data_IF_327176282738
#
_entry.id   IF_327176282738
#
_cell.length_a   1.000
_cell.length_b   1.000
_cell.length_c   1.000
_cell.angle_alpha   90.00
_cell.angle_beta   90.00
_cell.angle_gamma   90.00
#
_symmetry.space_group_name_H-M   'P 1'
#
loop_
_entity.id
_entity.type
_entity.pdbx_description
1 polymer ?
#
# COMPACT_ATOMS: atom_id res chain seq x y z
N UNK A 1 12.49 20.74 7.63
CA UNK A 1 12.47 19.23 7.71
C UNK A 1 13.09 18.50 6.66
N UNK A 2 13.58 17.24 5.87
CA UNK A 2 13.89 16.75 5.11
C UNK A 2 12.64 15.81 4.67
N UNK A 3 12.06 15.87 3.86
CA UNK A 3 11.24 15.21 2.94
C UNK A 3 11.34 13.37 3.33
N UNK A 4 9.98 12.62 3.81
CA UNK A 4 10.13 11.38 3.68
C UNK A 4 10.83 10.79 2.37
N UNK A 5 11.38 9.48 2.43
CA UNK A 5 11.57 8.52 1.46
C UNK A 5 9.98 7.78 1.23
N UNK A 6 9.92 8.00 0.10
CA UNK A 6 8.44 7.48 -0.33
C UNK A 6 8.86 5.78 -0.90
N UNK A 7 7.82 4.61 -0.38
CA UNK A 7 8.19 3.24 -0.85
C UNK A 7 6.94 2.83 -1.47
N UNK A 8 7.08 1.99 -2.56
CA UNK A 8 6.00 2.07 -3.73
C UNK A 8 6.12 0.54 -3.49
N UNK A 9 5.11 -0.31 -3.17
CA UNK A 9 4.86 -1.73 -2.57
C UNK A 9 3.57 -2.18 -3.84
N UNK A 10 3.97 -2.62 -5.27
CA UNK A 10 2.59 -3.23 -5.94
C UNK A 10 1.70 -4.39 -5.71
N UNK A 11 1.06 -4.75 -6.59
CA UNK A 11 -0.12 -5.79 -6.23
C UNK A 11 1.01 -7.24 -6.69
N UNK A 12 -0.26 -8.30 -6.43
CA UNK A 12 0.19 -9.52 -6.98
C UNK A 12 0.37 -9.43 -8.66
N UNK A 13 0.63 -10.67 -9.22
CA UNK A 13 0.66 -10.85 -10.71
C UNK A 13 1.13 -9.41 -11.36
N UNK A 14 2.22 -8.90 -11.27
CA UNK A 14 2.58 -8.32 -11.51
C UNK A 14 4.08 -8.44 -12.36
N UNK A 15 4.24 -8.41 -13.09
CA UNK A 15 5.39 -8.63 -13.78
C UNK A 15 7.10 -7.19 -14.08
N UNK A 16 6.19 -5.97 -13.52
CA UNK A 16 7.33 -4.84 -13.15
C UNK A 16 6.21 -3.48 -12.22
N UNK A 17 7.37 -3.39 -11.12
CA UNK A 17 7.03 -2.37 -10.91
C UNK A 17 6.11 -1.18 -11.56
N UNK A 18 6.47 -0.81 -12.77
CA UNK A 18 6.41 0.65 -12.84
C UNK A 18 4.60 0.49 -13.88
N UNK A 19 4.54 -1.01 -13.39
CA UNK A 19 2.59 -0.87 -14.73
C UNK A 19 1.95 -0.17 -13.75
N UNK A 20 0.87 0.43 -14.57
CA UNK A 20 -0.60 1.60 -14.84
C UNK A 20 0.14 2.35 -14.55
N UNK A 21 -0.36 3.75 -12.83
CA UNK A 21 0.47 4.79 -12.66
C UNK A 21 1.79 5.05 -11.93
N UNK A 22 2.06 4.04 -11.64
CA UNK A 22 3.56 3.82 -10.84
C UNK A 22 4.43 4.83 -11.23
N UNK A 23 4.67 4.35 -12.57
CA UNK A 23 6.02 4.56 -13.30
C UNK A 23 5.74 6.16 -13.21
N UNK A 24 4.70 6.84 -13.27
CA UNK A 24 3.88 8.11 -13.36
C UNK A 24 4.43 9.19 -12.68
N UNK A 25 3.95 8.20 -11.31
CA UNK A 25 4.01 8.71 -9.49
C UNK A 25 5.27 8.86 -9.27
N UNK A 26 6.00 7.89 -9.30
CA UNK A 26 7.65 7.93 -8.93
C UNK A 26 8.16 9.10 -9.79
N UNK A 27 8.40 9.40 -11.46
CA UNK A 27 8.70 10.69 -12.11
C UNK A 27 8.22 12.18 -10.97
N UNK A 28 6.76 12.00 -10.92
CA UNK A 28 6.42 13.37 -9.85
C UNK A 28 6.80 13.55 -8.90
N UNK A 29 6.70 12.39 -7.86
CA UNK A 29 7.27 12.47 -7.01
C UNK A 29 8.82 12.72 -6.82
N UNK A 30 9.66 12.58 -7.36
CA UNK A 30 11.10 12.99 -7.67
C UNK A 30 11.42 14.37 -8.31
N UNK A 31 10.45 15.02 -8.89
CA UNK A 31 10.57 16.26 -9.52
C UNK A 31 10.20 16.78 -8.37
N UNK A 32 9.22 16.28 -7.49
CA UNK A 32 8.90 17.00 -6.12
C UNK A 32 9.88 17.37 -4.90
N UNK A 33 11.41 16.52 -5.32
CA UNK A 33 12.23 16.56 -4.33
C UNK A 33 12.14 15.20 -3.30
N UNK A 34 10.67 14.01 -3.51
CA UNK A 34 10.98 13.31 -2.61
C UNK A 34 12.39 12.44 -3.12
N UNK A 35 12.28 11.63 -2.17
CA UNK A 35 13.10 10.50 -2.25
C UNK A 35 12.51 9.36 -2.57
N UNK A 36 12.78 8.34 -3.33
CA UNK A 36 11.72 7.87 -3.62
C UNK A 36 12.39 5.76 -4.00
N UNK A 37 11.95 4.76 -3.29
CA UNK A 37 11.81 3.23 -3.76
C UNK A 37 10.95 2.61 -4.09
N UNK A 38 10.80 2.82 -6.04
CA UNK A 38 10.07 1.83 -6.20
C UNK A 38 10.75 0.70 -7.23
N UNK A 39 10.26 -0.75 -6.74
CA UNK A 39 11.02 -2.23 -7.40
C UNK A 39 10.08 -2.98 -7.45
N UNK A 40 10.64 -4.16 -8.34
CA UNK A 40 9.81 -4.99 -8.27
C UNK A 40 10.06 -5.87 -7.35
N UNK A 41 8.89 -6.10 -6.71
CA UNK A 41 8.99 -7.03 -5.19
C UNK A 41 9.54 -8.59 -5.48
N UNK A 42 9.95 -9.74 -5.07
CA UNK A 42 10.60 -11.01 -4.92
C UNK A 42 8.93 -12.10 -5.19
N UNK A 43 8.99 -12.54 -5.91
CA UNK A 43 7.93 -13.68 -5.94
C UNK A 43 6.72 -12.28 -6.29
N UNK A 44 6.76 -11.63 -7.20
CA UNK A 44 6.30 -10.87 -7.44
C UNK A 44 4.39 -11.39 -8.07
N UNK A 45 4.65 -12.26 -8.59
CA UNK A 45 3.21 -12.90 -8.93
C UNK A 45 2.20 -13.44 -8.04
N UNK A 46 2.91 -13.78 -6.61
CA UNK A 46 1.88 -14.70 -5.51
C UNK A 46 2.29 -13.78 -4.64
N UNK A 47 2.95 -12.71 -4.34
CA UNK A 47 3.05 -11.66 -3.65
C UNK A 47 2.86 -12.26 -2.23
N UNK A 48 3.31 -13.56 -1.69
CA UNK A 48 3.45 -14.24 -0.45
C UNK A 48 4.29 -13.27 0.62
N UNK A 49 3.89 -13.13 2.04
CA UNK A 49 3.90 -12.61 3.06
C UNK A 49 5.62 -13.01 3.22
N UNK A 50 5.80 -14.37 3.02
CA UNK A 50 7.29 -14.98 3.55
C UNK A 50 8.29 -14.54 2.88
N UNK A 51 7.90 -13.91 1.56
CA UNK A 51 8.97 -12.90 0.56
C UNK A 51 9.20 -11.83 0.85
N UNK A 52 7.97 -11.18 0.92
CA UNK A 52 7.67 -9.67 1.01
C UNK A 52 8.04 -8.77 2.28
N UNK A 53 7.57 -9.70 2.85
CA UNK A 53 7.93 -8.73 4.74
C UNK A 53 9.55 -8.61 4.78
N UNK A 54 10.49 -9.67 4.77
CA UNK A 54 12.14 -10.11 5.38
C UNK A 54 12.30 -8.99 3.72
N UNK A 55 11.67 -8.92 3.07
CA UNK A 55 12.47 -8.00 1.79
C UNK A 55 12.35 -6.70 1.94
N UNK A 56 10.68 -6.20 2.54
CA UNK A 56 10.98 -5.18 3.34
C UNK A 56 11.47 -4.73 4.63
N UNK A 57 11.97 -5.51 5.40
CA UNK A 57 12.84 -5.09 6.20
C UNK A 57 14.27 -5.54 6.03
N UNK A 58 14.84 -6.26 5.26
CA UNK A 58 16.20 -6.52 5.36
C UNK A 58 16.68 -5.96 4.06
N UNK A 59 16.01 -5.88 3.10
CA UNK A 59 15.84 -5.17 1.47
C UNK A 59 16.10 -3.88 1.64
N UNK A 60 15.09 -3.37 1.81
CA UNK A 60 14.59 -2.06 1.64
C UNK A 60 14.56 -0.91 2.71
N UNK A 61 14.55 -1.73 4.02
CA UNK A 61 14.91 -1.76 5.18
C UNK A 61 13.92 0.12 5.39
N UNK A 62 12.74 -0.52 5.27
CA UNK A 62 11.85 0.30 5.78
C UNK A 62 11.97 0.86 7.35
N UNK A 63 11.63 2.17 7.33
CA UNK A 63 11.49 2.47 9.05
C UNK A 63 11.07 3.58 9.30
N UNK A 64 11.29 4.56 10.73
CA UNK A 64 10.48 5.53 11.14
C UNK A 64 10.26 6.89 10.28
N UNK A 65 11.01 6.99 9.45
CA UNK A 65 11.31 8.06 8.32
C UNK A 65 10.11 7.74 7.25
N UNK A 66 10.09 6.63 6.72
CA UNK A 66 9.46 5.94 5.62
C UNK A 66 8.10 6.49 5.62
N UNK A 67 7.60 6.25 4.13
CA UNK A 67 6.09 6.53 3.92
C UNK A 67 5.76 5.62 2.79
N UNK A 68 5.12 4.33 3.29
CA UNK A 68 4.79 3.21 2.52
C UNK A 68 3.73 3.36 1.25
N UNK A 69 3.35 3.50 0.29
CA UNK A 69 2.45 3.40 -0.60
C UNK A 69 2.07 1.93 -1.10
N UNK A 70 1.50 1.21 -0.54
CA UNK A 70 0.92 -0.11 -0.84
C UNK A 70 -0.21 0.23 -1.88
N UNK A 71 0.04 -0.87 -2.89
CA UNK A 71 -1.20 -1.09 -3.90
C UNK A 71 -1.97 -2.91 -3.99
N UNK A 72 -3.00 -2.84 -3.51
CA UNK A 72 -3.65 -4.48 -3.88
C UNK A 72 -3.30 -5.15 -2.49
N UNK A 73 -2.39 -6.25 -2.95
CA UNK A 73 -1.61 -7.25 -1.96
C UNK A 73 0.14 -6.49 -1.32
N UNK A 74 0.24 -4.96 -1.89
CA UNK A 74 1.47 -4.04 -1.07
C UNK A 74 0.73 -3.53 -0.30
N UNK A 75 -0.57 -3.38 0.01
CA UNK A 75 -1.22 -2.28 0.64
C UNK A 75 -1.58 -3.49 1.85
N UNK A 76 -1.94 -4.70 1.41
CA UNK A 76 -1.86 -5.63 2.70
C UNK A 76 -0.58 -5.84 3.23
N UNK A 77 0.43 -6.38 2.34
CA UNK A 77 1.97 -6.03 3.03
C UNK A 77 2.18 -4.95 4.19
N UNK A 78 1.78 -4.04 3.31
CA UNK A 78 2.00 -2.22 4.58
C UNK A 78 1.21 -2.77 5.72
N UNK A 79 0.46 -3.36 5.79
CA UNK A 79 -0.91 -3.21 7.06
C UNK A 79 0.11 -4.13 8.01
N UNK A 80 0.21 -5.49 7.03
CA UNK A 80 1.32 -6.56 8.22
C UNK A 80 2.44 -5.75 8.72
N UNK A 81 3.56 -5.50 7.70
CA UNK A 81 5.24 -4.88 8.19
C UNK A 81 4.33 -3.73 9.17
N UNK A 82 3.73 -2.94 9.34
CA UNK A 82 3.19 -2.22 10.19
C UNK A 82 2.66 -3.03 11.82
N UNK A 83 2.54 -4.18 11.59
CA UNK A 83 2.11 -4.91 12.94
C UNK A 83 3.22 -4.75 14.15
N UNK A 84 4.76 -5.21 13.24
CA UNK A 84 5.65 -4.63 14.25
C UNK A 84 6.55 -3.76 13.63
N UNK A 85 6.47 -3.31 12.90
CA UNK A 85 7.93 -1.89 12.61
C UNK A 85 7.00 -0.68 12.51
N UNK A 86 7.56 -0.38 12.98
CA UNK A 86 7.36 1.13 13.04
C UNK A 86 7.55 2.32 11.54
N UNK A 87 6.60 2.54 10.86
CA UNK A 87 6.82 3.45 10.09
C UNK A 87 6.54 5.28 10.12
N UNK A 88 6.66 6.13 9.28
CA UNK A 88 5.87 7.33 8.82
C UNK A 88 4.47 7.49 8.94
N UNK A 89 4.03 6.53 7.73
CA UNK A 89 2.64 6.46 7.22
C UNK A 89 2.45 5.81 6.61
N UNK A 90 1.43 5.46 5.94
CA UNK A 90 0.94 4.32 5.11
C UNK A 90 -0.16 5.25 3.89
N UNK A 91 -0.04 4.89 2.69
CA UNK A 91 -0.95 5.08 2.13
C UNK A 91 -1.58 4.17 1.55
N UNK A 92 -2.63 3.17 1.41
CA UNK A 92 -3.38 1.87 1.07
C UNK A 92 -3.91 1.92 0.31
N UNK A 93 -3.88 1.48 -1.18
CA UNK A 93 -4.93 1.86 -2.10
C UNK A 93 -5.30 0.60 -2.56
N UNK A 94 -6.74 0.16 -2.00
CA UNK A 94 -7.25 -1.01 -3.02
C UNK A 94 -6.80 -2.01 -1.73
N UNK A 95 -6.81 -2.19 -0.44
CA UNK A 95 -6.04 -3.08 0.59
C UNK A 95 -7.63 -4.20 1.07
N UNK A 96 -6.90 -5.14 1.06
CA UNK A 96 -7.80 -6.81 1.45
C UNK A 96 -7.42 -7.07 3.00
N UNK A 97 -8.49 -7.17 3.66
CA UNK A 97 -8.08 -7.84 5.53
C UNK A 97 -8.49 -9.29 5.01
N UNK A 98 -9.18 -9.98 3.95
CA UNK A 98 -9.64 -11.20 3.98
C UNK A 98 -9.10 -11.59 2.73
N UNK A 99 -8.92 -13.07 2.63
CA UNK A 99 -8.85 -13.71 1.39
C UNK A 99 -9.40 -13.55 0.21
N UNK A 100 -10.73 -12.96 0.65
CA UNK A 100 -11.75 -13.00 -0.20
C UNK A 100 -12.68 -14.25 -1.02
N UNK A 101 -11.95 -15.70 -0.64
CA UNK A 101 -12.00 -16.93 -1.03
C UNK A 101 -11.22 -16.81 -2.35
N UNK A 102 -10.21 -16.33 -3.08
CA UNK A 102 -9.23 -16.53 -3.69
C UNK A 102 -8.13 -17.45 -3.14
N UNK A 103 -7.68 -18.67 -4.30
CA UNK A 103 -6.69 -19.29 -3.74
C UNK A 103 -5.46 -18.87 -3.56
N UNK A 104 -5.06 -17.47 -4.27
CA UNK A 104 -3.83 -17.12 -4.51
C UNK A 104 -3.78 -16.09 -3.12
N UNK A 105 -4.89 -15.35 -3.30
CA UNK A 105 -4.81 -14.51 -1.75
C UNK A 105 -4.97 -15.47 -0.35
N UNK A 106 -5.38 -16.24 -0.12
CA UNK A 106 -5.59 -17.29 0.82
C UNK A 106 -3.87 -18.36 0.90
N UNK A 107 -3.29 -18.51 -0.55
CA UNK A 107 -1.55 -18.98 -0.04
C UNK A 107 -0.70 -18.07 0.46
N UNK A 108 -1.09 -16.43 0.48
CA UNK A 108 -0.38 -15.25 0.50
C UNK A 108 0.31 -15.60 2.13
N UNK A 109 -0.68 -15.81 2.42
CA UNK A 109 0.07 -16.04 4.35
C UNK A 109 -0.36 -14.78 4.76
N UNK A 110 -0.78 -13.75 4.21
CA UNK A 110 -1.40 -12.47 5.15
C UNK A 110 -2.43 -12.77 5.97
N UNK A 111 -3.10 -13.70 5.51
CA UNK A 111 -4.60 -14.01 6.55
C UNK A 111 -4.59 -14.86 7.14
N UNK A 112 -3.52 -15.80 7.12
CA UNK A 112 -3.21 -16.62 8.17
C UNK A 112 -3.71 -16.55 10.16
N UNK A 113 -3.53 -15.39 10.06
CA UNK A 113 -3.35 -14.76 11.83
C UNK A 113 -4.01 -13.80 11.60
N UNK A 114 -4.89 -13.27 13.11
CA UNK A 114 -5.49 -11.91 13.32
C UNK A 114 -5.21 -10.91 13.05
N UNK A 115 -5.42 -10.12 12.96
CA UNK A 115 -4.90 -8.48 12.71
C UNK A 115 -4.61 -7.76 14.07
N UNK A 116 -3.19 -7.19 14.05
CA UNK A 116 -2.89 -6.46 15.41
C UNK A 116 -3.33 -5.32 14.82
N UNK A 117 -4.60 -4.80 14.77
CA UNK A 117 -5.02 -3.38 14.26
C UNK A 117 -4.81 -2.14 15.04
N UNK A 118 -4.55 -2.48 16.59
CA UNK A 118 -3.90 -1.35 17.44
C UNK A 118 -2.10 -0.81 17.53
N UNK A 119 -1.68 -2.13 16.86
CA UNK A 119 -0.22 -2.26 16.76
C UNK A 119 -0.37 -1.07 15.40
N UNK A 120 -0.99 -2.04 14.34
CA UNK A 120 -0.68 -0.97 12.73
C UNK A 120 -0.84 -0.24 12.94
N UNK A 121 -1.93 0.74 13.95
CA UNK A 121 -2.28 2.08 14.49
C UNK A 121 -1.61 2.90 15.26
N UNK A 122 -0.82 2.20 16.36
CA UNK A 122 -0.04 3.07 16.91
C UNK A 122 1.00 3.04 16.57
N UNK A 123 1.81 2.30 15.56
CA UNK A 123 3.46 2.34 15.02
C UNK A 123 3.18 3.05 13.46
N UNK A 124 2.44 4.15 13.23
CA UNK A 124 2.37 5.05 12.19
C UNK A 124 1.51 6.06 12.74
N UNK A 125 2.21 7.20 11.98
CA UNK A 125 1.50 8.73 12.72
C UNK A 125 0.22 9.12 11.34
N UNK A 126 0.29 9.01 10.36
CA UNK A 126 -1.19 8.54 9.38
C UNK A 126 -1.03 7.70 8.46
N UNK A 127 -2.38 7.22 8.08
CA UNK A 127 -2.97 6.58 7.56
C UNK A 127 -3.84 6.79 6.58
N UNK A 128 -3.46 6.39 5.25
CA UNK A 128 -5.20 6.82 4.50
C UNK A 128 -5.11 5.47 3.56
N UNK A 129 -6.33 5.96 2.80
CA UNK A 129 -7.16 4.37 2.49
C UNK A 129 -7.72 4.99 0.99
N UNK A 130 -7.32 4.94 -0.21
CA UNK A 130 -7.49 5.46 -1.43
C UNK A 130 -8.32 3.59 -1.87
N UNK A 131 -9.82 4.14 -2.28
CA UNK A 131 -10.79 2.52 -3.04
C UNK A 131 -11.43 3.44 -4.20
N UNK A 132 -11.49 3.14 -5.07
CA UNK A 132 -12.57 2.97 -6.04
C UNK A 132 -13.91 2.23 -5.71
N UNK A 133 -14.81 3.35 -5.71
CA UNK A 133 -16.67 2.81 -5.54
C UNK A 133 -17.10 1.42 -6.20
N UNK A 134 -16.29 0.97 -7.16
CA UNK A 134 -16.79 0.16 -8.55
C UNK A 134 -15.55 -0.92 -8.43
N UNK A 135 -14.78 -1.06 -7.53
CA UNK A 135 -13.72 -1.92 -7.31
C UNK A 135 -14.30 -3.38 -7.89
N UNK A 136 -14.06 -4.44 -8.90
CA UNK A 136 -14.26 -5.73 -9.47
C UNK A 136 -13.89 -6.57 -8.62
N UNK A 137 -12.69 -6.37 -8.10
CA UNK A 137 -11.78 -7.39 -6.90
C UNK A 137 -12.37 -7.69 -5.78
N UNK A 138 -12.24 -6.47 -4.83
CA UNK A 138 -12.46 -6.06 -4.09
C UNK A 138 -13.78 -5.09 -3.33
N UNK A 139 -14.44 -6.31 -2.85
CA UNK A 139 -15.96 -5.41 -1.76
C UNK A 139 -15.12 -4.10 -0.81
N UNK A 140 -16.33 -3.15 -0.98
CA UNK A 140 -16.25 -2.05 0.00
C UNK A 140 -16.20 -2.15 1.39
N UNK A 141 -17.04 -3.06 1.72
CA UNK A 141 -16.90 -3.61 3.03
C UNK A 141 -15.36 -3.62 3.48
N UNK A 142 -14.71 -4.27 3.30
CA UNK A 142 -12.96 -4.68 2.84
C UNK A 142 -12.44 -3.39 3.77
N UNK A 143 -12.34 -2.27 2.21
CA UNK A 143 -11.74 -0.74 2.56
C UNK A 143 -12.68 -0.18 4.20
N UNK A 144 -13.85 0.03 4.13
CA UNK A 144 -14.51 0.57 5.56
C UNK A 144 -14.16 -0.44 6.62
N UNK A 145 -14.26 -1.49 6.65
CA UNK A 145 -13.38 -2.43 7.83
C UNK A 145 -12.03 -1.74 8.46
N UNK A 146 -11.51 -1.90 7.43
CA UNK A 146 -9.83 -1.62 7.16
C UNK A 146 -9.51 -0.33 7.94
N UNK A 147 -10.49 0.65 7.16
CA UNK A 147 -10.54 2.34 7.53
C UNK A 147 -10.85 2.70 8.87
N UNK A 148 -11.78 1.50 9.56
CA UNK A 148 -12.16 1.84 10.52
C UNK A 148 -12.03 1.27 11.78
N UNK A 149 -10.91 0.15 11.72
CA UNK A 149 -9.76 -0.10 12.48
C UNK A 149 -8.53 0.20 12.44
N UNK A 150 -7.98 1.02 12.04
CA UNK A 150 -6.85 1.54 11.65
C UNK A 150 -6.96 3.15 11.63
N UNK A 151 -8.13 3.54 12.09
CA UNK A 151 -8.65 5.27 11.72
C UNK A 151 -8.17 5.38 10.46
N UNK A 152 -8.24 5.20 9.55
CA UNK A 152 -7.36 6.07 8.01
C UNK A 152 -8.48 6.94 7.77
N UNK A 153 -7.74 7.96 7.20
CA UNK A 153 -8.62 8.37 6.08
C UNK A 153 -8.73 8.15 5.05
N UNK A 154 -10.32 8.19 5.10
CA UNK A 154 -10.63 7.25 3.57
C UNK A 154 -10.97 8.69 2.16
N UNK A 155 -10.81 8.14 1.36
CA UNK A 155 -10.80 8.91 0.10
C UNK A 155 -11.27 7.93 -0.86
N UNK A 156 -12.28 8.20 -1.37
CA UNK A 156 -13.08 7.16 -2.43
C UNK A 156 -13.30 8.29 -3.84
N UNK A 157 -12.72 7.08 -4.58
CA UNK A 157 -13.12 8.17 -5.83
C UNK A 157 -13.61 7.23 -7.06
N UNK A 158 -14.65 8.06 -7.50
CA UNK A 158 -16.41 7.34 -7.96
C UNK A 158 -15.45 6.74 -9.42
N UNK A 159 -15.67 5.50 -10.11
CA UNK A 159 -15.50 5.19 -10.90
C UNK A 159 -14.00 4.73 -11.44
N UNK A 160 -13.28 4.66 -10.18
CA UNK A 160 -11.36 4.58 -10.82
C UNK A 160 -11.28 2.98 -10.37
N UNK A 161 -12.36 1.57 -9.89
CA UNK A 161 -12.39 0.78 -10.06
C UNK A 161 -11.09 0.71 -9.30
N UNK A 162 -10.15 -1.12 -9.82
CA UNK A 162 -9.04 -1.28 -8.76
C UNK A 162 -7.53 -0.36 -9.06
N UNK A 163 -7.85 0.39 -9.86
CA UNK A 163 -6.71 1.81 -10.24
C UNK A 163 -5.90 1.14 -11.27
N UNK A 164 -6.10 0.06 -12.00
CA UNK A 164 -5.45 -1.06 -12.67
C UNK A 164 -5.20 0.00 -14.02
N UNK A 165 -6.37 0.05 -14.78
CA UNK A 165 -6.19 1.42 -16.09
C UNK A 165 -6.22 2.87 -16.21
N UNK A 166 -5.75 3.54 -15.26
CA UNK A 166 -4.81 4.48 -14.97
C UNK A 166 -3.28 4.73 -15.31
N UNK A 167 -3.04 5.53 -15.98
CA UNK A 167 -2.08 5.99 -16.17
C UNK A 167 -1.29 6.68 -15.44
N UNK A 168 -1.91 7.74 -14.81
CA UNK A 168 -1.38 8.89 -13.55
C UNK A 168 -2.65 8.64 -12.24
N UNK A 169 -1.81 9.47 -11.27
CA UNK A 169 -2.76 9.04 -9.93
C UNK A 169 -2.80 10.46 -9.42
N UNK A 170 -3.28 11.64 -9.97
CA UNK A 170 -3.19 12.88 -9.44
C UNK A 170 -3.37 13.15 -8.16
N UNK A 171 -4.59 12.56 -7.71
CA UNK A 171 -5.26 12.70 -6.56
C UNK A 171 -4.15 11.90 -5.44
N UNK A 172 -3.44 10.94 -5.66
CA UNK A 172 -2.49 10.35 -4.80
C UNK A 172 -1.28 11.51 -4.48
N UNK A 173 -0.80 11.96 -5.84
CA UNK A 173 0.62 12.92 -5.72
C UNK A 173 -0.12 14.09 -5.21
N UNK A 174 -0.68 14.44 -4.48
CA UNK A 174 -1.25 15.52 -4.20
C UNK A 174 -1.29 15.44 -2.94
N UNK A 175 -2.32 14.26 -2.95
CA UNK A 175 -2.63 13.68 -0.98
C UNK A 175 -1.04 13.68 -0.56
N UNK A 176 0.37 13.01 -0.85
CA UNK A 176 1.69 12.87 -0.45
C UNK A 176 2.04 13.97 -0.48
N UNK A 177 2.20 15.33 -1.18
CA UNK A 177 2.39 16.76 -1.41
C UNK A 177 2.22 17.51 -0.29
N UNK A 178 0.91 17.33 0.26
CA UNK A 178 -0.03 18.06 1.35
C UNK A 178 0.11 17.97 2.53
N UNK A 179 0.67 16.42 2.61
CA UNK A 179 0.68 15.74 3.80
C UNK A 179 2.37 15.60 4.36
N UNK A 180 2.93 15.41 3.54
CA UNK A 180 4.70 14.86 3.63
C UNK A 180 5.53 15.94 2.55
N UNK A 181 5.66 16.82 2.50
CA UNK A 181 6.07 17.81 1.86
C UNK A 181 6.85 19.03 3.10
#
# INVERSE_FOLDING_TARGET
MDKPRIIFIHGNETTHWSQSWAGWLKEELEKSGFETFFETMPDSIFARAEYWLPFMEEHIQIGETDVIVGWSSGATAALRYAEDQKILGSVLISPSHTDLGDEIENMSGYFDDPWQWNDIKSNQQKIALFYGNNDPFIPQREFLHIAENVNAEKIMLSGAGHFIDQQTFPQLLDFIKKNYS
#
